data_IF_104276918612
#
_entry.id   IF_104276918612
#
_cell.length_a   1.000
_cell.length_b   1.000
_cell.length_c   1.000
_cell.angle_alpha   90.00
_cell.angle_beta   90.00
_cell.angle_gamma   90.00
#
_symmetry.space_group_name_H-M   'P 1'
#
loop_
_entity.id
_entity.type
_entity.pdbx_description
1 polymer ?
#
# COMPACT_ATOMS: atom_id res chain seq x y z
N UNK A 1 -2.04 -8.89 17.16
CA UNK A 1 -2.90 -8.42 16.82
C UNK A 1 -3.92 -8.48 15.66
N UNK A 2 -4.60 -8.76 15.50
CA UNK A 2 -5.29 -8.91 14.17
C UNK A 2 -5.99 -7.38 13.95
N UNK A 3 -5.29 -6.88 12.31
CA UNK A 3 -6.11 -5.97 12.46
C UNK A 3 -7.35 -5.81 12.07
N UNK A 4 -8.38 -4.42 12.47
CA UNK A 4 -9.78 -4.60 12.12
C UNK A 4 -9.94 -5.17 10.42
N UNK A 5 -11.22 -5.81 9.97
CA UNK A 5 -10.72 -5.98 8.35
C UNK A 5 -12.08 -5.23 8.01
N UNK A 6 -11.56 -4.77 6.70
CA UNK A 6 -12.29 -3.25 6.18
C UNK A 6 -13.32 -4.17 5.14
N UNK A 7 -14.33 -3.61 5.48
CA UNK A 7 -15.98 -3.84 4.78
C UNK A 7 -15.76 -4.00 3.47
N UNK A 8 -14.66 -3.45 2.68
CA UNK A 8 -14.81 -3.41 0.95
C UNK A 8 -13.97 -4.93 0.73
N UNK A 9 -13.87 -5.92 0.15
CA UNK A 9 -13.55 -6.61 -0.05
C UNK A 9 -12.06 -6.51 -0.71
N UNK A 10 -12.22 -5.37 -2.10
CA UNK A 10 -11.03 -4.83 -2.72
C UNK A 10 -10.32 -4.19 -1.98
N UNK A 11 -10.26 -3.85 -1.03
CA UNK A 11 -9.39 -3.05 0.09
C UNK A 11 -8.76 -3.83 0.56
N UNK A 12 -9.44 -5.37 1.55
CA UNK A 12 -9.14 -5.78 2.20
C UNK A 12 -8.14 -7.08 1.31
N UNK A 13 -7.87 -7.26 -0.32
CA UNK A 13 -7.30 -7.58 -0.33
C UNK A 13 -5.76 -6.84 -1.19
N UNK A 14 -6.05 -5.88 -1.24
CA UNK A 14 -4.93 -4.97 -1.18
C UNK A 14 -4.03 -4.99 0.03
N UNK A 15 -5.20 -4.72 0.99
CA UNK A 15 -3.81 -4.75 2.62
C UNK A 15 -3.70 -5.87 2.68
N UNK A 16 -3.85 -7.44 2.06
CA UNK A 16 -3.60 -8.79 2.79
C UNK A 16 -1.90 -8.22 1.67
N UNK A 17 -2.13 -7.96 0.32
CA UNK A 17 -1.40 -7.88 -0.34
C UNK A 17 0.12 -7.09 0.21
N UNK A 18 -0.39 -5.76 0.92
CA UNK A 18 0.57 -5.14 1.27
C UNK A 18 1.43 -5.91 2.70
N UNK A 19 0.75 -6.39 3.58
CA UNK A 19 1.17 -7.27 4.90
C UNK A 19 1.96 -8.40 3.64
N UNK A 20 1.81 -9.06 3.19
CA UNK A 20 2.45 -9.78 2.30
C UNK A 20 3.71 -9.37 1.82
N UNK A 21 3.72 -7.78 1.09
CA UNK A 21 4.90 -7.44 0.98
C UNK A 21 5.75 -6.57 1.92
N UNK A 22 5.23 -7.25 3.34
CA UNK A 22 5.93 -6.66 4.59
C UNK A 22 5.53 -5.03 5.01
N UNK A 23 4.77 -4.53 4.22
CA UNK A 23 4.26 -2.94 4.72
C UNK A 23 3.50 -2.99 6.36
N UNK A 24 3.32 -2.34 6.78
CA UNK A 24 3.26 -2.05 8.45
C UNK A 24 1.35 -0.95 8.16
N UNK A 25 0.34 -1.84 8.64
CA UNK A 25 -0.75 -1.46 8.49
C UNK A 25 -1.17 -1.11 10.29
N UNK A 26 -1.53 0.60 10.23
CA UNK A 26 -2.00 0.78 11.74
C UNK A 26 -3.46 1.41 11.05
N UNK A 27 -4.45 0.35 11.56
CA UNK A 27 -6.25 0.90 11.51
C UNK A 27 -6.31 1.95 12.55
N UNK A 28 -6.90 2.95 12.47
CA UNK A 28 -6.58 3.80 13.38
C UNK A 28 -7.84 5.05 12.41
N UNK A 29 -8.75 5.54 13.19
CA UNK A 29 -9.28 7.11 13.05
C UNK A 29 -10.57 6.97 12.13
N UNK A 30 -11.86 6.84 13.31
CA UNK A 30 -13.04 7.85 13.26
C UNK A 30 -13.45 7.67 11.12
N UNK A 31 -12.87 8.99 10.13
CA UNK A 31 -13.13 9.15 9.08
C UNK A 31 -12.01 8.66 8.22
N UNK A 32 -10.91 8.04 8.26
CA UNK A 32 -10.15 7.05 7.49
C UNK A 32 -10.53 5.53 8.15
N UNK A 33 -9.89 4.45 7.23
CA UNK A 33 -10.48 3.14 8.42
C UNK A 33 -8.41 2.97 8.64
N UNK A 34 -7.94 3.29 7.92
CA UNK A 34 -6.36 3.75 8.50
C UNK A 34 -5.63 3.73 7.68
N UNK A 35 -3.87 3.40 7.72
CA UNK A 35 -3.21 3.94 7.29
C UNK A 35 -1.46 2.79 7.04
N UNK A 36 -1.53 2.60 5.92
CA UNK A 36 -0.39 1.78 5.97
C UNK A 36 0.77 2.48 5.71
N UNK A 37 1.96 2.37 6.05
CA UNK A 37 3.37 2.87 6.42
C UNK A 37 4.80 1.51 5.90
N UNK A 38 5.46 2.36 4.69
CA UNK A 38 6.72 1.82 4.04
C UNK A 38 7.70 1.35 5.63
N UNK A 39 8.46 0.12 5.65
CA UNK A 39 8.77 -0.24 6.54
C UNK A 39 10.27 0.11 6.24
N UNK A 40 10.44 0.51 5.28
CA UNK A 40 11.95 1.16 4.93
C UNK A 40 12.19 2.30 5.03
N UNK A 41 11.33 3.17 5.12
CA UNK A 41 11.20 4.91 5.03
C UNK A 41 12.60 5.20 4.30
N UNK A 42 12.67 5.13 3.15
CA UNK A 42 13.93 5.12 2.25
C UNK A 42 13.67 6.93 1.41
N UNK A 43 14.22 7.85 1.19
CA UNK A 43 14.54 8.53 0.75
C UNK A 43 14.00 8.77 -0.84
N UNK A 44 14.45 7.30 -1.67
CA UNK A 44 14.19 7.36 -3.02
C UNK A 44 12.89 6.57 -2.93
N UNK A 45 12.33 6.29 -1.83
CA UNK A 45 10.62 5.64 -1.80
C UNK A 45 9.76 6.94 -2.29
N UNK A 46 9.61 6.80 -3.76
CA UNK A 46 8.45 7.38 -4.15
C UNK A 46 8.35 9.20 -4.17
N UNK A 47 8.85 9.62 -3.57
CA UNK A 47 8.97 11.14 -3.07
C UNK A 47 9.98 11.73 -2.17
N UNK A 48 10.66 11.25 -1.82
CA UNK A 48 12.04 11.53 -0.07
C UNK A 48 11.15 11.79 0.92
N UNK A 49 9.74 11.79 1.19
CA UNK A 49 9.52 11.80 2.79
C UNK A 49 8.32 11.14 2.88
N UNK A 50 8.65 9.94 3.06
CA UNK A 50 7.49 8.66 3.82
C UNK A 50 6.75 8.56 2.67
N UNK A 51 6.67 7.18 2.54
CA UNK A 51 5.85 6.05 1.51
C UNK A 51 4.70 6.13 2.49
N UNK A 52 3.40 6.65 2.89
CA UNK A 52 2.73 6.52 4.00
C UNK A 52 1.38 6.45 2.75
N UNK A 53 0.19 6.11 3.18
CA UNK A 53 -0.72 6.03 2.34
C UNK A 53 -2.12 6.00 3.26
N UNK A 54 -3.17 6.99 2.76
CA UNK A 54 -4.49 6.22 4.24
C UNK A 54 -5.20 5.79 3.50
N UNK A 55 -6.24 4.84 4.06
CA UNK A 55 -7.27 3.89 3.50
C UNK A 55 -8.71 4.16 4.15
N UNK A 56 -9.24 4.68 2.62
CA UNK A 56 -11.00 5.57 3.30
C UNK A 56 -11.77 4.34 3.57
N UNK A 57 -12.40 4.41 4.38
CA UNK A 57 -13.51 3.25 5.00
C UNK A 57 -14.59 3.67 4.08
N UNK A 58 -15.16 4.88 3.35
CA UNK A 58 -15.84 4.88 2.11
C UNK A 58 -15.44 5.72 0.92
N UNK A 59 -14.60 5.12 0.03
CA UNK A 59 -14.58 5.60 -1.20
C UNK A 59 -15.70 5.13 -2.28
N UNK A 60 -15.86 6.22 -3.14
CA UNK A 60 -17.21 5.98 -4.12
C UNK A 60 -16.48 4.91 -5.26
N UNK A 61 -15.18 4.34 -5.14
CA UNK A 61 -15.34 3.00 -5.97
C UNK A 61 -13.92 2.77 -5.37
N UNK A 62 -14.49 1.62 -4.91
CA UNK A 62 -13.33 0.67 -3.35
C UNK A 62 -12.39 0.49 -4.35
N UNK A 63 -12.73 -0.79 -5.44
CA UNK A 63 -11.78 -1.36 -6.78
C UNK A 63 -11.02 -0.43 -7.23
N UNK A 64 -10.80 0.69 -7.37
CA UNK A 64 -9.90 1.81 -7.89
C UNK A 64 -9.35 2.17 -7.04
N UNK A 65 -9.81 2.46 -5.57
CA UNK A 65 -8.97 3.08 -4.38
C UNK A 65 -7.97 1.43 -3.88
N UNK A 66 -8.31 0.07 -3.90
CA UNK A 66 -7.41 -0.79 -4.24
C UNK A 66 -6.46 -0.94 -4.89
N UNK A 67 -6.81 -0.88 -6.40
CA UNK A 67 -5.30 -0.48 -7.36
C UNK A 67 -4.17 0.54 -6.86
N UNK A 68 -4.94 1.84 -6.52
CA UNK A 68 -4.18 2.62 -6.00
C UNK A 68 -3.23 1.98 -4.83
N UNK A 69 -3.43 1.31 -3.97
CA UNK A 69 -3.34 0.62 -2.60
C UNK A 69 -1.91 0.15 -3.45
N UNK A 70 -2.30 -1.10 -4.08
CA UNK A 70 -1.43 -2.00 -5.05
C UNK A 70 -0.69 -1.22 -5.48
N UNK A 71 -0.78 -0.31 -6.49
CA UNK A 71 0.22 0.72 -6.80
C UNK A 71 1.00 0.99 -6.29
N UNK A 72 0.72 1.77 -4.89
CA UNK A 72 1.36 2.27 -4.04
C UNK A 72 2.87 1.58 -3.88
N UNK A 73 2.24 0.03 -3.09
CA UNK A 73 2.98 -1.33 -2.82
C UNK A 73 4.10 -1.43 -3.97
N UNK A 74 3.53 -1.62 -5.54
CA UNK A 74 4.60 -2.17 -6.47
C UNK A 74 5.75 -1.14 -6.73
N UNK A 75 5.12 0.32 -6.58
CA UNK A 75 6.23 1.36 -6.99
C UNK A 75 7.03 1.65 -6.27
N UNK A 76 6.70 0.72 -4.99
CA UNK A 76 7.84 1.24 -3.64
C UNK A 76 9.18 0.46 -3.99
N UNK A 77 10.42 1.35 -4.55
CA UNK A 77 11.57 1.03 -4.88
C UNK A 77 12.16 -0.69 -3.62
N UNK A 78 11.95 -0.52 -2.39
CA UNK A 78 11.94 -1.63 -1.66
C UNK A 78 11.35 -2.73 -2.11
N UNK A 79 10.15 -2.63 -2.85
CA UNK A 79 9.65 -4.02 -3.56
C UNK A 79 9.99 -4.21 -4.72
N UNK A 80 10.98 -3.43 -5.21
CA UNK A 80 11.79 -3.51 -6.66
C UNK A 80 13.10 -4.27 -6.31
N UNK A 81 13.68 -3.71 -5.32
CA UNK A 81 15.13 -4.43 -4.97
C UNK A 81 14.85 -5.83 -4.09
N UNK A 82 13.54 -6.18 -3.71
CA UNK A 82 13.14 -7.63 -2.82
C UNK A 82 13.06 -8.29 -4.32
N UNK A 83 12.94 -8.35 -5.26
CA UNK A 83 12.60 -9.00 -6.75
C UNK A 83 11.32 -9.04 -7.10
N UNK A 84 10.00 -8.74 -6.55
CA UNK A 84 8.78 -9.01 -6.95
C UNK A 84 8.14 -8.31 -7.61
N UNK A 85 9.19 -7.60 -8.75
CA UNK A 85 9.31 -7.10 -10.52
C UNK A 85 10.56 -7.11 -10.67
N UNK A 86 11.08 -8.28 -11.45
CA UNK A 86 12.06 -8.17 -12.62
C UNK A 86 11.82 -6.32 -13.22
N UNK A 87 12.81 -5.88 -13.19
CA UNK A 87 12.82 -4.08 -13.54
C UNK A 87 12.02 -4.85 -15.44
N UNK A 88 11.01 -3.74 -15.30
CA UNK A 88 10.45 -3.74 -16.42
C UNK A 88 11.27 -3.28 -17.57
N UNK A 89 12.11 -4.28 -18.33
CA UNK A 89 12.97 -3.67 -19.44
C UNK A 89 12.20 -2.50 -20.33
N UNK A 90 12.53 -1.67 -19.97
CA UNK A 90 13.60 -0.51 -21.20
C UNK A 90 12.77 -0.63 -22.35
N UNK A 91 12.04 0.63 -23.09
CA UNK A 91 11.80 0.99 -24.01
C UNK A 91 12.30 2.87 -24.07
N UNK A 92 13.28 3.10 -24.03
CA UNK A 92 13.92 3.48 -25.35
C UNK A 92 13.14 5.07 -26.09
#
# INVERSE_FOLDING_TARGET
MARATHPKKDIEMALRYAEWQGWRIEVGGGHAWGRIYCPYNNEVCRCGEFCITSVWRTPKNPTQHARALCRVIDNCTVNQLRGAKAPAARQE
#
